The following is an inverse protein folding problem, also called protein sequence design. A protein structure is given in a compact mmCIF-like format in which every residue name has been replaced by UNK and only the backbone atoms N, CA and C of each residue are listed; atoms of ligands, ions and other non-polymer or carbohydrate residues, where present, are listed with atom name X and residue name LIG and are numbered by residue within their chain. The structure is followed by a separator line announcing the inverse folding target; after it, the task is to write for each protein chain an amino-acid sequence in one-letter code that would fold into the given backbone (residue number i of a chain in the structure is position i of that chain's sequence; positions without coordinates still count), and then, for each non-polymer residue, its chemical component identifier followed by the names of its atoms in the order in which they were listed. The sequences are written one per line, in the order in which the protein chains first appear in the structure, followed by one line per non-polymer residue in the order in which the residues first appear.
data_IF_021860709568
#
_entry.id   IF_021860709568
#
_cell.length_a   1.000
_cell.length_b   1.000
_cell.length_c   1.000
_cell.angle_alpha   90.00
_cell.angle_beta   90.00
_cell.angle_gamma   90.00
#
_symmetry.space_group_name_H-M   'P 1'
#
loop_
_entity.id
_entity.type
_entity.pdbx_description
1 polymer ?
#
# COMPACT_ATOMS: atom_id res chain seq x y z
N UNK A 1 63.08 -12.92 6.09
CA UNK A 1 62.22 -13.92 5.31
C UNK A 1 62.35 -15.28 6.24
N UNK A 2 61.20 -14.89 7.11
CA UNK A 2 59.54 -15.90 6.50
C UNK A 2 60.05 -17.58 6.84
N UNK A 3 59.75 -18.42 7.73
CA UNK A 3 59.63 -19.28 8.03
C UNK A 3 58.71 -20.30 9.84
N UNK A 4 58.22 -18.95 10.16
CA UNK A 4 57.43 -19.42 11.03
C UNK A 4 55.76 -19.59 11.12
N UNK A 5 55.01 -19.04 10.05
CA UNK A 5 53.87 -19.30 9.85
C UNK A 5 52.99 -20.59 9.34
N UNK A 6 54.35 -21.71 8.92
CA UNK A 6 53.87 -22.82 8.53
C UNK A 6 53.73 -24.28 9.75
N UNK A 7 53.98 -24.09 10.57
CA UNK A 7 54.15 -24.74 11.51
C UNK A 7 52.98 -24.48 12.76
N UNK A 8 52.20 -23.47 13.07
CA UNK A 8 51.21 -23.28 13.76
C UNK A 8 49.84 -23.81 12.86
N UNK A 9 49.94 -22.96 11.71
CA UNK A 9 48.93 -24.00 10.53
C UNK A 9 49.34 -25.20 10.73
N UNK A 10 50.12 -26.16 10.33
CA UNK A 10 50.33 -27.32 10.53
C UNK A 10 50.18 -27.92 11.35
N UNK A 11 50.74 -27.29 12.47
CA UNK A 11 49.88 -28.21 13.93
C UNK A 11 48.33 -28.01 14.29
N UNK A 12 47.74 -27.13 13.95
CA UNK A 12 45.92 -27.00 13.92
C UNK A 12 45.65 -27.60 12.98
N UNK A 13 45.89 -28.10 11.91
CA UNK A 13 45.64 -29.19 10.69
C UNK A 13 45.99 -30.19 10.71
N UNK A 14 47.03 -30.94 11.31
CA UNK A 14 47.98 -32.30 11.34
C UNK A 14 47.51 -32.26 12.48
N UNK A 15 47.87 -31.82 13.92
CA UNK A 15 48.04 -31.83 15.32
C UNK A 15 46.64 -32.82 15.97
N UNK A 16 45.65 -33.15 15.23
CA UNK A 16 44.79 -33.66 15.62
C UNK A 16 44.97 -35.24 16.13
N UNK A 17 44.70 -36.28 17.25
CA UNK A 17 44.37 -36.93 17.25
C UNK A 17 43.90 -37.62 16.81
N UNK A 18 44.38 -38.81 16.02
CA UNK A 18 43.67 -40.12 14.78
C UNK A 18 42.46 -40.40 15.49
N UNK A 19 41.36 -40.86 14.80
CA UNK A 19 40.05 -40.89 15.69
C UNK A 19 40.19 -42.03 15.81
N UNK A 20 40.47 -42.55 16.56
CA UNK A 20 40.05 -44.04 16.52
C UNK A 20 39.39 -45.15 16.70
N UNK A 21 38.28 -44.66 16.41
CA UNK A 21 36.58 -44.75 15.94
C UNK A 21 35.47 -44.18 17.02
N UNK A 22 34.33 -44.75 16.45
CA UNK A 22 32.85 -44.03 17.13
C UNK A 22 32.97 -44.73 18.42
N UNK A 23 32.56 -44.01 19.40
CA UNK A 23 32.63 -44.74 20.72
C UNK A 23 31.10 -45.02 20.95
N UNK A 24 30.84 -46.56 21.70
CA UNK A 24 29.66 -47.24 21.90
C UNK A 24 28.19 -46.06 22.51
N UNK A 25 28.37 -45.10 22.81
CA UNK A 25 27.76 -43.80 23.28
C UNK A 25 27.47 -42.64 22.16
N UNK A 26 27.31 -42.94 20.99
CA UNK A 26 27.12 -42.06 20.16
C UNK A 26 26.17 -41.58 19.86
N UNK A 27 24.98 -42.41 20.39
CA UNK A 27 23.34 -42.28 19.87
C UNK A 27 23.03 -41.48 21.49
N UNK A 28 23.31 -40.14 21.73
CA UNK A 28 22.90 -39.48 23.41
C UNK A 28 21.66 -38.76 22.75
N UNK A 29 21.02 -38.34 23.93
CA UNK A 29 19.82 -37.12 23.92
C UNK A 29 19.52 -35.96 23.08
N UNK A 30 21.25 -35.57 22.69
CA UNK A 30 21.04 -34.18 21.98
C UNK A 30 20.61 -35.00 20.56
N UNK A 31 21.16 -35.69 19.79
CA UNK A 31 21.01 -36.89 18.78
C UNK A 31 19.93 -36.86 18.40
N UNK A 32 18.94 -37.69 19.32
CA UNK A 32 17.74 -37.48 18.92
C UNK A 32 16.58 -36.64 18.97
N UNK A 33 16.90 -35.71 19.99
CA UNK A 33 16.34 -34.42 20.09
C UNK A 33 16.65 -33.47 18.51
N UNK A 34 17.75 -33.65 17.95
CA UNK A 34 18.11 -32.60 16.86
C UNK A 34 17.33 -33.44 15.65
N UNK A 35 17.34 -35.13 15.66
CA UNK A 35 16.87 -35.51 14.49
C UNK A 35 15.08 -35.25 14.54
N UNK A 36 14.73 -35.39 15.83
CA UNK A 36 13.30 -34.93 15.89
C UNK A 36 12.28 -33.94 15.94
N UNK A 37 13.51 -32.93 16.11
CA UNK A 37 13.06 -31.18 15.53
C UNK A 37 13.60 -31.15 14.09
N UNK A 38 14.49 -32.26 13.14
CA UNK A 38 14.68 -32.48 12.15
C UNK A 38 13.25 -32.63 11.22
N UNK A 39 12.96 -33.62 11.60
CA UNK A 39 11.55 -34.42 11.27
C UNK A 39 10.41 -33.60 11.07
N UNK A 40 9.92 -32.38 12.43
CA UNK A 40 9.21 -31.77 12.80
C UNK A 40 9.05 -30.30 11.43
N UNK A 41 10.61 -30.20 10.98
CA UNK A 41 10.86 -28.83 10.31
C UNK A 41 10.53 -29.22 9.01
N UNK A 42 10.50 -30.59 8.42
CA UNK A 42 10.03 -31.29 6.91
C UNK A 42 8.61 -31.51 7.20
N UNK A 43 8.08 -31.26 8.14
CA UNK A 43 6.78 -31.18 8.01
C UNK A 43 5.82 -29.66 7.70
N UNK A 44 6.69 -28.69 7.34
CA UNK A 44 5.85 -27.75 7.31
C UNK A 44 5.17 -27.31 5.92
N UNK A 45 4.33 -26.69 5.91
CA UNK A 45 3.32 -25.98 4.08
C UNK A 45 4.26 -25.39 3.34
N UNK A 46 3.56 -24.95 2.35
CA UNK A 46 3.69 -23.91 1.25
C UNK A 46 3.78 -22.91 1.62
N UNK A 47 4.37 -21.73 0.88
CA UNK A 47 4.50 -20.36 0.96
C UNK A 47 5.60 -20.13 1.96
N UNK A 48 5.65 -18.39 1.72
CA UNK A 48 6.66 -17.96 3.06
C UNK A 48 6.80 -18.39 4.63
N UNK A 49 5.50 -18.50 4.72
CA UNK A 49 5.40 -18.38 5.97
C UNK A 49 5.85 -19.89 6.65
N UNK A 50 5.62 -21.31 5.55
CA UNK A 50 6.02 -22.38 5.61
C UNK A 50 6.92 -22.35 5.80
N UNK A 51 8.20 -21.94 4.36
CA UNK A 51 9.13 -21.64 4.65
C UNK A 51 10.15 -21.30 5.93
N UNK A 52 9.55 -19.81 6.69
CA UNK A 52 9.73 -19.40 8.19
C UNK A 52 9.43 -20.76 8.72
N UNK A 53 8.40 -21.52 8.93
CA UNK A 53 8.34 -22.77 10.06
C UNK A 53 9.38 -23.79 9.61
N UNK A 54 9.85 -24.48 8.13
CA UNK A 54 10.99 -25.00 8.01
C UNK A 54 11.77 -25.04 8.29
N UNK A 55 12.58 -23.51 8.01
CA UNK A 55 14.01 -22.95 8.56
C UNK A 55 13.95 -23.08 10.02
N UNK A 56 12.83 -22.55 10.54
CA UNK A 56 12.78 -22.08 12.04
C UNK A 56 13.13 -23.39 12.73
N UNK A 57 12.86 -24.14 12.47
CA UNK A 57 13.02 -26.01 12.74
C UNK A 57 14.27 -26.58 12.56
N UNK A 58 14.56 -26.51 11.25
CA UNK A 58 16.01 -27.13 10.69
C UNK A 58 16.94 -26.23 11.09
N UNK A 59 16.92 -24.63 11.46
CA UNK A 59 18.13 -24.14 12.49
C UNK A 59 18.51 -25.22 14.11
N UNK A 60 17.34 -24.95 14.83
CA UNK A 60 17.38 -25.31 16.04
C UNK A 60 18.18 -27.17 16.06
N UNK A 61 17.34 -27.85 15.07
CA UNK A 61 18.22 -28.79 14.71
C UNK A 61 19.45 -29.52 14.24
N UNK A 62 20.15 -28.22 13.25
CA UNK A 62 21.30 -28.45 13.04
C UNK A 62 22.15 -28.00 14.12
N UNK A 63 21.36 -26.95 14.91
CA UNK A 63 22.01 -26.25 16.35
C UNK A 63 22.70 -27.41 17.05
N UNK A 64 22.04 -28.63 17.77
CA UNK A 64 21.38 -29.52 18.24
C UNK A 64 22.81 -30.66 17.36
N UNK A 65 22.80 -30.76 16.63
CA UNK A 65 23.54 -31.92 15.40
C UNK A 65 24.82 -31.50 15.45
N UNK A 66 25.32 -29.84 14.75
CA UNK A 66 26.36 -29.41 15.59
C UNK A 66 26.91 -29.82 16.82
N UNK A 67 26.11 -29.30 17.99
CA UNK A 67 26.60 -29.70 19.57
C UNK A 67 27.07 -30.56 19.51
N UNK A 68 26.44 -31.64 18.95
CA UNK A 68 26.08 -33.29 19.40
C UNK A 68 27.64 -33.64 18.88
N UNK A 69 27.80 -33.54 17.32
CA UNK A 69 29.35 -33.71 16.84
C UNK A 69 30.64 -32.90 17.54
N UNK A 70 29.96 -31.50 18.23
CA UNK A 70 31.45 -31.57 18.51
C UNK A 70 32.02 -32.05 20.42
N UNK A 71 30.82 -32.23 20.67
CA UNK A 71 30.87 -33.18 22.07
C UNK A 71 31.01 -34.89 21.93
N UNK A 72 30.58 -35.20 20.54
CA UNK A 72 30.92 -36.88 20.58
C UNK A 72 32.55 -37.10 20.01
N UNK A 73 33.25 -36.39 20.12
CA UNK A 73 34.93 -36.59 19.61
C UNK A 73 35.15 -36.96 18.17
N UNK A 74 36.24 -36.13 17.57
CA UNK A 74 37.05 -36.30 16.66
C UNK A 74 35.96 -35.91 15.11
N UNK A 75 35.03 -35.84 14.94
CA UNK A 75 33.60 -35.46 14.17
C UNK A 75 33.89 -33.84 13.90
N UNK A 76 35.18 -33.40 12.75
CA UNK A 76 35.22 -32.18 12.56
C UNK A 76 34.41 -31.89 11.37
N UNK A 77 34.22 -33.01 10.43
CA UNK A 77 34.03 -33.00 9.41
C UNK A 77 32.04 -32.86 9.63
N UNK A 78 31.69 -33.47 10.49
CA UNK A 78 30.24 -33.59 11.11
C UNK A 78 30.16 -32.00 11.72
N UNK A 79 30.78 -31.67 12.92
CA UNK A 79 30.08 -30.13 13.25
C UNK A 79 30.80 -29.54 12.12
N UNK A 80 31.19 -29.26 11.16
CA UNK A 80 31.75 -28.11 9.90
C UNK A 80 30.45 -28.26 9.21
N UNK A 81 29.59 -29.20 8.83
CA UNK A 81 28.72 -29.83 8.06
C UNK A 81 27.76 -29.10 8.74
N UNK A 82 27.36 -29.47 9.84
CA UNK A 82 26.30 -29.20 10.61
C UNK A 82 26.12 -27.48 11.01
N UNK A 83 26.98 -26.97 11.24
CA UNK A 83 27.76 -25.62 11.44
C UNK A 83 26.87 -24.68 10.29
N UNK A 84 27.62 -25.40 8.88
CA UNK A 84 26.82 -24.28 7.44
C UNK A 84 26.19 -24.67 7.20
N UNK A 85 25.47 -25.87 7.42
CA UNK A 85 23.87 -25.93 7.13
C UNK A 85 23.40 -24.53 8.34
N UNK A 86 23.43 -24.89 9.78
CA UNK A 86 22.93 -23.85 10.35
C UNK A 86 22.84 -22.38 9.71
N UNK A 87 24.26 -21.90 9.66
CA UNK A 87 24.57 -20.56 8.62
C UNK A 87 23.74 -20.51 7.58
N UNK A 88 23.47 -21.30 6.69
CA UNK A 88 22.42 -21.19 5.68
C UNK A 88 20.73 -21.27 5.86
N UNK A 89 20.58 -21.75 7.04
CA UNK A 89 19.08 -21.86 7.50
C UNK A 89 18.90 -20.37 8.32
N UNK A 90 19.99 -19.83 9.13
CA UNK A 90 19.73 -18.31 9.57
C UNK A 90 19.98 -17.53 8.64
N UNK A 91 20.90 -17.71 7.17
CA UNK A 91 20.80 -16.68 6.13
C UNK A 91 19.01 -16.52 5.86
N UNK A 92 18.49 -17.49 5.45
CA UNK A 92 17.41 -18.07 4.71
C UNK A 92 16.94 -17.46 5.58
N UNK A 93 16.16 -17.76 7.15
CA UNK A 93 15.39 -16.71 7.79
C UNK A 93 15.39 -15.27 7.92
N UNK A 94 16.76 -15.19 8.24
CA UNK A 94 16.97 -13.67 7.81
C UNK A 94 16.85 -13.05 6.39
N UNK A 95 16.84 -13.51 4.93
CA UNK A 95 16.21 -13.16 3.72
C UNK A 95 14.81 -13.11 4.09
N UNK A 96 13.95 -14.17 4.30
CA UNK A 96 12.74 -14.52 4.32
C UNK A 96 12.16 -13.12 4.83
N UNK A 97 12.69 -12.78 6.44
CA UNK A 97 11.97 -11.71 7.52
C UNK A 97 12.67 -10.72 6.79
N UNK A 98 13.69 -10.22 6.16
CA UNK A 98 13.58 -9.00 5.50
C UNK A 98 12.57 -9.18 4.28
N UNK A 99 12.44 -9.91 3.34
CA UNK A 99 11.64 -9.90 2.37
C UNK A 99 10.21 -9.86 3.01
N UNK A 100 9.69 -10.58 3.74
CA UNK A 100 8.35 -10.55 4.90
C UNK A 100 8.33 -8.77 5.37
N UNK A 101 9.25 -8.61 5.81
CA UNK A 101 9.57 -6.95 6.44
C UNK A 101 9.07 -5.93 5.47
N UNK A 102 9.89 -6.13 3.90
CA UNK A 102 9.76 -5.11 2.66
C UNK A 102 8.24 -5.55 2.38
N UNK A 103 7.65 -6.89 2.47
CA UNK A 103 5.94 -7.16 2.28
C UNK A 103 5.19 -6.43 3.23
N UNK A 104 5.21 -6.18 4.03
CA UNK A 104 4.90 -5.59 5.35
C UNK A 104 3.89 -4.03 5.02
N UNK A 105 2.96 -3.75 4.90
CA UNK A 105 2.96 -2.24 5.30
C UNK A 105 3.26 -2.06 6.58
N UNK A 106 3.66 -0.45 6.29
CA UNK A 106 4.59 0.01 7.67
C UNK A 106 3.52 0.69 8.31
N UNK A 107 2.42 0.79 8.61
CA UNK A 107 0.82 1.17 9.25
C UNK A 107 -0.35 -0.19 9.25
N UNK A 108 -0.66 -0.07 10.51
CA UNK A 108 -2.23 -0.52 10.40
C UNK A 108 -3.41 0.07 10.02
N UNK A 109 -3.07 1.33 9.74
CA UNK A 109 -4.25 2.26 8.98
C UNK A 109 -4.00 1.53 7.26
N UNK A 110 -2.95 1.77 6.81
CA UNK A 110 -2.83 1.00 5.63
C UNK A 110 -2.85 -0.04 5.09
N UNK A 111 -3.02 -1.07 6.32
CA UNK A 111 -3.49 -2.40 6.33
C UNK A 111 -4.77 -2.63 6.22
N UNK A 112 -5.79 -1.68 6.53
CA UNK A 112 -6.78 -1.30 7.19
C UNK A 112 -7.37 -1.37 5.28
N UNK A 113 -6.81 -0.12 5.44
CA UNK A 113 -7.23 0.63 3.77
C UNK A 113 -7.03 -0.74 2.33
N UNK A 114 -6.05 -1.09 2.78
CA UNK A 114 -5.87 -2.80 1.79
C UNK A 114 -6.76 -2.74 1.52
N UNK A 115 -7.29 -3.89 2.96
CA UNK A 115 -8.21 -4.52 2.99
C UNK A 115 -9.84 -4.09 2.97
N UNK A 116 -9.72 -3.21 2.88
CA UNK A 116 -11.31 -2.48 2.74
C UNK A 116 -11.42 -2.04 1.34
N UNK A 117 -10.19 -1.45 0.37
CA UNK A 117 -10.77 -0.74 -0.55
C UNK A 117 -10.25 -1.68 -1.62
N UNK A 118 -8.78 -2.01 -1.86
CA UNK A 118 -7.52 -2.72 -2.90
C UNK A 118 -8.41 -4.03 -3.08
N UNK A 119 -8.17 -4.62 -1.88
CA UNK A 119 -8.49 -6.22 -2.28
C UNK A 119 -9.23 -6.01 -2.55
N UNK A 120 -10.70 -5.62 -2.27
CA UNK A 120 -11.85 -6.60 -2.85
C UNK A 120 -11.93 -5.74 -4.34
N UNK A 121 -11.18 -4.50 -5.15
CA UNK A 121 -10.85 -4.42 -6.41
C UNK A 121 -9.42 -5.30 -6.65
N UNK A 122 -9.13 -6.31 -6.31
CA UNK A 122 -8.43 -7.75 -6.81
C UNK A 122 -7.01 -6.64 -6.88
N UNK A 123 -6.58 -5.85 -6.56
CA UNK A 123 -5.30 -4.92 -6.74
C UNK A 123 -4.19 -5.76 -6.18
N UNK A 124 -3.01 -6.04 -6.85
CA UNK A 124 -2.01 -6.47 -5.79
C UNK A 124 -1.04 -5.89 -4.67
N UNK A 125 -0.73 -6.41 -3.49
CA UNK A 125 -0.05 -5.69 -2.44
C UNK A 125 0.71 -4.92 -2.92
N UNK A 126 2.09 -5.72 -3.82
CA UNK A 126 2.95 -4.37 -4.90
C UNK A 126 2.80 -3.46 -5.33
N UNK A 127 1.44 -3.41 -6.14
CA UNK A 127 0.81 -2.33 -6.68
C UNK A 127 0.58 -1.24 -5.41
N UNK A 128 -0.22 -1.99 -4.90
CA UNK A 128 -0.35 -0.66 -3.93
C UNK A 128 0.36 -0.28 -3.03
N UNK A 129 1.69 -1.14 -2.76
CA UNK A 129 3.34 -0.16 -1.92
C UNK A 129 3.29 0.85 -2.93
N UNK A 130 3.33 0.80 -4.15
CA UNK A 130 3.73 1.75 -5.33
C UNK A 130 2.69 2.95 -4.83
N UNK A 131 1.68 2.85 -4.82
CA UNK A 131 0.71 3.80 -4.36
C UNK A 131 0.88 4.59 -3.17
N UNK A 132 1.29 3.84 -2.18
CA UNK A 132 1.43 4.22 -0.95
C UNK A 132 2.93 4.97 -0.69
N UNK A 133 3.69 4.41 -1.34
CA UNK A 133 5.21 5.64 -1.73
C UNK A 133 4.61 6.66 -2.55
N UNK A 134 3.14 6.58 -3.12
CA UNK A 134 3.48 8.32 -3.86
C UNK A 134 2.48 9.43 -3.23
N UNK A 135 2.08 8.41 -1.34
CA UNK A 135 1.45 9.54 -0.51
C UNK A 135 2.27 9.54 0.65
N UNK A 136 3.82 9.21 0.48
CA UNK A 136 4.99 9.10 1.46
C UNK A 136 4.53 7.60 2.68
N UNK A 137 3.27 7.13 2.89
CA UNK A 137 3.01 6.44 3.70
C UNK A 137 2.68 6.96 4.95
N UNK A 138 2.35 8.44 4.65
CA UNK A 138 1.92 9.33 5.83
C UNK A 138 0.55 9.65 5.96
N UNK A 139 -0.74 9.54 6.93
CA UNK A 139 -1.47 9.89 7.53
C UNK A 139 -2.09 10.88 7.85
N UNK A 140 -2.57 11.73 7.63
CA UNK A 140 -2.94 12.98 7.81
C UNK A 140 -3.79 13.23 8.94
N UNK A 141 -3.98 14.25 10.01
CA UNK A 141 -5.10 13.77 11.11
C UNK A 141 -6.14 15.28 10.65
N UNK A 142 -6.80 15.32 10.83
CA UNK A 142 -7.78 16.18 10.79
C UNK A 142 -8.65 16.67 12.09
N UNK A 143 -8.81 17.10 12.72
CA UNK A 143 -9.87 17.85 14.03
C UNK A 143 -10.91 18.38 13.98
N UNK A 144 -12.14 17.56 14.17
CA UNK A 144 -13.00 18.22 14.43
C UNK A 144 -13.58 19.43 14.40
N UNK A 145 -13.93 20.07 13.32
CA UNK A 145 -14.39 22.18 13.03
C UNK A 145 -12.86 22.43 12.34
N UNK A 146 -12.04 21.52 11.78
CA UNK A 146 -10.47 22.08 10.64
C UNK A 146 -10.99 21.84 9.79
N UNK A 147 -10.59 22.96 8.99
CA UNK A 147 -10.92 23.36 7.74
C UNK A 147 -9.57 22.61 6.81
N UNK A 148 -10.24 21.59 5.75
CA UNK A 148 -9.39 21.37 4.72
C UNK A 148 -8.91 22.01 3.66
N UNK A 149 -10.35 22.57 3.34
CA UNK A 149 -10.65 23.55 2.50
C UNK A 149 -11.53 24.23 1.75
N UNK A 150 -10.59 25.82 1.73
CA UNK A 150 -11.62 26.78 2.05
C UNK A 150 -12.02 27.59 0.32
N UNK A 151 -13.14 27.64 0.33
CA UNK A 151 -13.38 28.06 -0.92
C UNK A 151 -12.53 29.15 -1.83
N UNK A 152 -12.51 29.94 -3.14
CA UNK A 152 -11.92 30.18 -3.34
C UNK A 152 -10.22 30.84 -2.86
N UNK A 153 -9.67 30.15 -2.09
CA UNK A 153 -8.54 30.41 -1.76
C UNK A 153 -7.50 29.01 -1.93
N UNK A 154 -8.01 28.13 -1.05
CA UNK A 154 -7.10 26.63 -1.56
C UNK A 154 -6.80 26.52 -2.32
N UNK A 155 -5.84 25.90 -3.38
CA UNK A 155 -5.53 25.91 -4.27
C UNK A 155 -5.52 24.78 -4.45
N UNK A 156 -5.76 23.73 -5.65
CA UNK A 156 -5.94 22.37 -6.17
C UNK A 156 -5.08 21.82 -6.66
N UNK A 157 -3.73 21.41 -5.60
CA UNK A 157 -2.69 20.82 -5.50
C UNK A 157 -2.76 19.35 -5.11
N UNK A 158 -3.28 19.05 -5.10
CA UNK A 158 -3.03 17.49 -4.46
C UNK A 158 -4.94 16.76 -4.59
N UNK A 159 -4.75 15.30 -4.57
CA UNK A 159 -5.85 14.51 -4.66
C UNK A 159 -5.92 13.97 -2.79
N UNK A 160 -6.77 13.54 -2.42
CA UNK A 160 -6.92 13.05 -1.07
C UNK A 160 -8.06 11.99 -0.77
N UNK A 161 -8.30 11.01 0.51
CA UNK A 161 -9.26 10.16 0.52
C UNK A 161 -9.06 9.88 2.04
N UNK A 162 -10.11 10.00 2.32
CA UNK A 162 -10.61 9.59 3.57
C UNK A 162 -10.60 8.10 4.00
N UNK A 163 -9.50 8.59 5.49
CA UNK A 163 -9.52 7.07 6.05
C UNK A 163 -11.03 6.42 7.13
N UNK A 164 -11.25 7.40 7.60
CA UNK A 164 -12.26 8.06 8.84
C UNK A 164 -12.59 8.98 9.04
N UNK A 165 -13.77 9.09 9.72
CA UNK A 165 -14.41 10.50 10.26
C UNK A 165 -15.27 10.40 8.85
N UNK A 166 -15.44 12.37 8.83
CA UNK A 166 -16.53 12.95 8.00
C UNK A 166 -16.49 14.10 7.50
N UNK A 167 -16.82 14.23 6.40
CA UNK A 167 -16.22 15.69 5.72
C UNK A 167 -17.38 16.64 5.89
N UNK A 168 -18.07 17.78 6.15
CA UNK A 168 -18.71 18.31 5.72
C UNK A 168 -18.07 19.26 4.33
N UNK A 169 -18.89 19.10 3.51
CA UNK A 169 -18.84 20.05 2.36
C UNK A 169 -19.90 21.52 1.72
N UNK A 170 -19.68 22.63 1.94
CA UNK A 170 -20.53 23.75 1.98
C UNK A 170 -19.76 24.59 0.65
N UNK A 171 -21.06 25.61 0.32
CA UNK A 171 -21.05 26.53 -0.78
C UNK A 171 -21.78 28.01 -0.10
N UNK A 172 -20.41 28.78 0.00
CA UNK A 172 -20.93 29.83 0.66
C UNK A 172 -21.64 29.75 2.12
N UNK A 173 -21.29 28.90 2.52
CA UNK A 173 -21.85 28.63 3.85
C UNK A 173 -22.95 27.59 4.31
N UNK A 174 -23.45 27.43 3.12
CA UNK A 174 -24.90 26.37 2.59
C UNK A 174 -24.02 24.90 2.94
N UNK A 175 -24.74 23.78 3.79
CA UNK A 175 -24.72 22.79 3.45
C UNK A 175 -24.99 22.07 2.41
N UNK A 176 -23.92 21.68 1.44
CA UNK A 176 -24.26 20.49 0.11
C UNK A 176 -24.17 19.42 0.62
N UNK A 177 -23.21 18.62 0.41
CA UNK A 177 -23.04 17.12 1.09
C UNK A 177 -22.06 16.56 2.32
N UNK A 178 -22.00 15.41 2.67
CA UNK A 178 -21.40 14.55 3.69
C UNK A 178 -20.35 13.95 2.54
N UNK A 179 -19.15 13.49 3.17
CA UNK A 179 -18.31 12.76 2.19
C UNK A 179 -17.90 12.00 3.26
N UNK A 180 -18.39 10.65 3.29
CA UNK A 180 -17.63 9.59 4.40
C UNK A 180 -16.59 9.00 3.72
N UNK A 181 -16.45 8.34 5.22
CA UNK A 181 -15.34 7.10 4.89
C UNK A 181 -15.01 6.52 3.37
N UNK A 182 -13.56 6.18 2.96
CA UNK A 182 -13.41 5.53 1.74
C UNK A 182 -13.92 6.35 0.56
N UNK A 183 -14.46 7.14 0.49
CA UNK A 183 -14.23 8.31 -0.35
C UNK A 183 -13.19 9.51 -0.76
N UNK A 184 -13.08 10.14 -1.94
CA UNK A 184 -12.34 10.80 -2.38
C UNK A 184 -13.08 12.16 -1.86
N UNK A 185 -11.92 13.15 -1.44
CA UNK A 185 -12.44 14.56 -0.55
C UNK A 185 -12.76 15.19 -1.63
N UNK A 186 -12.26 15.42 -2.95
CA UNK A 186 -11.58 16.58 -4.12
C UNK A 186 -11.14 16.05 -5.59
N UNK A 187 -12.21 14.92 -5.51
CA UNK A 187 -12.25 14.17 -6.99
C UNK A 187 -12.59 14.92 -7.78
N UNK A 188 -14.20 15.66 -8.07
CA UNK A 188 -14.18 16.60 -8.79
C UNK A 188 -13.29 17.29 -8.99
N UNK A 189 -12.82 18.27 -7.98
CA UNK A 189 -12.04 18.97 -8.24
C UNK A 189 -10.61 18.73 -9.28
N UNK A 190 -10.47 17.59 -8.38
CA UNK A 190 -8.81 17.30 -9.18
C UNK A 190 -9.34 17.03 -10.86
N UNK A 191 -10.40 16.23 -11.17
CA UNK A 191 -10.81 16.12 -12.39
C UNK A 191 -10.82 17.04 -13.21
N UNK A 192 -11.42 18.19 -12.94
CA UNK A 192 -11.73 19.26 -13.13
C UNK A 192 -11.08 20.21 -13.97
N UNK A 193 -9.46 19.61 -13.85
CA UNK A 193 -8.43 20.64 -13.80
C UNK A 193 -7.46 19.68 -14.31
N UNK A 194 -7.25 20.43 -15.85
CA UNK A 194 -5.99 20.29 -16.45
C UNK A 194 -4.40 19.78 -16.03
N UNK A 195 -4.01 18.87 -15.97
CA UNK A 195 -2.24 18.23 -15.40
C UNK A 195 -1.44 19.95 -15.10
N UNK A 196 -1.67 21.15 -16.52
CA UNK A 196 -1.02 21.99 -16.60
C UNK A 196 -1.40 23.34 -15.87
N UNK A 197 -3.10 23.24 -15.32
CA UNK A 197 -4.03 24.60 -14.53
C UNK A 197 -3.84 24.50 -13.42
N UNK A 198 -3.94 25.85 -13.24
CA UNK A 198 -4.36 26.19 -11.62
C UNK A 198 -5.68 26.62 -11.27
N UNK A 199 -6.32 25.82 -10.21
CA UNK A 199 -7.54 26.13 -9.93
C UNK A 199 -7.61 26.39 -8.17
N UNK A 200 -8.59 26.57 -7.96
CA UNK A 200 -8.89 26.82 -6.54
C UNK A 200 -10.08 26.14 -6.03
N UNK A 201 -10.49 25.83 -4.72
CA UNK A 201 -11.83 24.42 -4.46
C UNK A 201 -12.81 25.69 -4.69
N UNK A 202 -13.84 25.26 -5.21
CA UNK A 202 -14.93 25.57 -5.23
C UNK A 202 -15.87 25.71 -3.56
N UNK A 203 -15.59 24.92 -3.03
CA UNK A 203 -16.44 24.44 -1.80
C UNK A 203 -15.77 24.54 -0.60
N UNK A 204 -16.14 24.92 0.37
CA UNK A 204 -15.43 24.86 1.77
C UNK A 204 -15.74 22.91 2.37
N UNK A 205 -14.37 22.61 2.74
CA UNK A 205 -14.65 21.45 3.25
C UNK A 205 -13.68 21.52 4.90
N UNK A 206 -14.79 20.92 5.95
CA UNK A 206 -14.94 20.70 7.19
C UNK A 206 -14.73 19.62 7.91
N UNK A 207 -14.09 19.16 8.83
CA UNK A 207 -14.15 17.88 9.47
C UNK A 207 -15.62 17.92 10.50
N UNK A 208 -16.29 17.09 10.13
CA UNK A 208 -17.27 17.23 10.93
C UNK A 208 -16.82 16.93 12.60
N UNK A 209 -16.13 15.50 12.41
CA UNK A 209 -15.82 14.45 13.62
C UNK A 209 -14.25 13.98 13.04
N UNK A 210 -13.13 13.69 14.53
CA UNK A 210 -11.60 13.61 13.89
C UNK A 210 -11.65 12.69 13.03
N UNK A 211 -10.50 13.07 12.12
CA UNK A 211 -10.90 12.73 10.53
C UNK A 211 -9.56 12.05 10.55
N UNK A 212 -9.20 11.24 9.24
CA UNK A 212 -8.14 11.19 8.88
C UNK A 212 -8.13 10.79 7.51
N UNK A 213 -7.06 11.29 7.11
CA UNK A 213 -6.97 11.45 5.44
C UNK A 213 -5.52 10.90 4.93
N UNK A 214 -5.40 10.25 3.69
CA UNK A 214 -3.99 10.03 3.02
C UNK A 214 -3.92 11.45 1.89
N UNK A 215 -3.10 11.78 0.99
CA UNK A 215 -2.96 12.95 0.15
C UNK A 215 -2.23 12.83 -0.78
N UNK A 216 -2.24 12.45 -2.08
CA UNK A 216 -1.09 12.39 -3.16
C UNK A 216 -0.95 14.09 -3.72
N UNK A 217 0.52 14.22 -3.23
CA UNK A 217 0.95 15.85 -4.24
C UNK A 217 0.35 15.41 -6.05
N UNK A 218 0.00 16.46 -6.63
CA UNK A 218 -0.63 16.45 -7.83
C UNK A 218 0.41 15.98 -8.64
N UNK A 219 1.99 16.36 -8.82
CA UNK A 219 2.91 16.55 -9.67
C UNK A 219 3.55 14.86 -9.14
N UNK A 220 3.30 14.41 -8.04
CA UNK A 220 3.97 12.81 -7.86
C UNK A 220 2.85 11.81 -8.37
N UNK A 221 1.61 11.86 -8.26
CA UNK A 221 0.49 11.38 -8.79
C UNK A 221 0.72 11.14 -10.00
N UNK A 222 0.46 11.86 -10.66
CA UNK A 222 0.58 11.97 -12.49
C UNK A 222 1.97 12.04 -12.59
N UNK A 223 3.41 11.83 -12.01
CA UNK A 223 4.49 10.60 -12.51
C UNK A 223 4.37 9.54 -12.23
N UNK A 224 3.93 9.06 -11.16
CA UNK A 224 3.40 7.37 -11.20
C UNK A 224 2.03 6.80 -12.11
N UNK A 225 1.10 7.80 -12.40
CA UNK A 225 -0.02 7.62 -13.38
C UNK A 225 1.06 7.44 -15.21
N UNK A 226 1.54 8.18 -15.09
CA UNK A 226 2.25 8.10 -16.37
C UNK A 226 3.49 6.98 -16.78
N UNK A 227 3.84 6.29 -15.50
CA UNK A 227 5.07 5.04 -15.64
C UNK A 227 4.06 3.87 -15.22
N UNK A 228 2.86 3.82 -14.45
CA UNK A 228 2.70 2.29 -14.15
C UNK A 228 0.88 2.41 -14.96
N UNK A 229 0.65 2.18 -16.05
CA UNK A 229 -0.52 2.12 -16.76
C UNK A 229 -1.41 1.23 -16.49
N UNK A 230 -1.61 0.07 -14.95
CA UNK A 230 -2.42 -0.40 -14.07
C UNK A 230 -2.71 0.66 -13.33
N UNK A 231 -2.26 1.33 -12.66
CA UNK A 231 -2.17 2.51 -11.78
C UNK A 231 -3.15 3.14 -12.13
N UNK A 232 -2.83 3.88 -13.54
CA UNK A 232 -3.88 4.67 -14.34
C UNK A 232 -4.83 4.54 -14.10
N UNK A 233 -5.45 3.61 -14.72
CA UNK A 233 -6.60 2.61 -15.24
C UNK A 233 -7.48 2.42 -14.01
N UNK A 234 -6.85 1.88 -12.59
CA UNK A 234 -7.30 1.68 -11.68
C UNK A 234 -7.94 2.73 -11.08
N UNK A 235 -6.87 4.22 -10.82
CA UNK A 235 -7.32 5.80 -10.38
C UNK A 235 -8.26 5.60 -11.38
N UNK A 236 -8.60 6.37 -12.04
CA UNK A 236 -9.45 6.26 -13.41
C UNK A 236 -11.28 5.37 -13.20
N UNK A 237 -10.80 4.58 -13.07
CA UNK A 237 -11.83 3.60 -12.49
C UNK A 237 -12.60 4.50 -10.97
N UNK A 238 -11.45 4.12 -9.76
CA UNK A 238 -11.81 4.93 -8.46
C UNK A 238 -12.90 6.46 -8.87
N UNK A 239 -12.01 7.21 -9.29
CA UNK A 239 -12.22 8.50 -9.68
C UNK A 239 -13.68 8.37 -10.03
N UNK A 240 -13.70 7.84 -11.44
CA UNK A 240 -15.33 7.60 -12.15
C UNK A 240 -15.97 6.84 -10.98
N UNK A 241 -15.90 6.61 -10.54
CA UNK A 241 -17.04 6.01 -9.33
C UNK A 241 -17.68 6.85 -8.55
N UNK A 242 -16.41 7.22 -7.69
CA UNK A 242 -16.51 8.27 -6.66
C UNK A 242 -16.84 9.42 -7.08
N UNK A 243 -16.71 10.07 -8.69
CA UNK A 243 -17.68 11.22 -9.04
C UNK A 243 -18.93 11.33 -9.32
N UNK A 244 -19.35 9.93 -9.89
CA UNK A 244 -20.34 9.26 -10.23
C UNK A 244 -21.60 8.94 -8.85
N UNK A 245 -21.06 8.71 -7.97
CA UNK A 245 -21.89 8.24 -6.45
C UNK A 245 -22.14 10.00 -6.18
N UNK A 246 -21.74 10.51 -6.10
CA UNK A 246 -21.38 12.34 -6.11
C UNK A 246 -22.49 12.81 -6.23
N UNK A 247 -22.79 12.48 -7.92
CA UNK A 247 -23.64 13.01 -9.01
C UNK A 247 -25.08 12.37 -8.66
N UNK A 248 -24.78 11.23 -8.40
CA UNK A 248 -26.21 10.73 -7.95
C UNK A 248 -26.76 10.59 -7.12
N UNK A 249 -25.82 10.89 -5.28
CA UNK A 249 -26.53 11.79 -4.24
C UNK A 249 -27.35 13.24 -4.55
N UNK A 250 -26.23 13.71 -5.24
CA UNK A 250 -26.95 15.16 -5.48
C UNK A 250 -28.53 15.28 -6.22
N UNK A 251 -28.57 14.24 -7.22
CA UNK A 251 -29.52 14.48 -7.84
C UNK A 251 -30.54 13.88 -7.08
N UNK A 252 -30.34 12.98 -6.12
CA UNK A 252 -31.58 12.44 -5.33
C UNK A 252 -31.88 13.25 -4.18
N UNK A 253 -30.71 13.78 -4.13
CA UNK A 253 -31.02 15.78 -3.05
C UNK A 253 -32.26 16.23 -3.70
N UNK A 254 -31.77 16.48 -5.07
CA UNK A 254 -32.45 17.88 -5.78
C UNK A 254 -33.57 16.98 -6.31
N UNK A 255 -34.53 16.28 -6.50
CA UNK A 255 -35.28 15.63 -6.58
C UNK A 255 -36.34 15.50 -5.20
N UNK A 256 -35.86 15.06 -4.24
CA UNK A 256 -36.41 15.21 -2.52
C UNK A 256 -36.87 16.89 -3.00
N UNK A 257 -35.87 17.84 -3.01
CA UNK A 257 -36.82 19.04 -3.00
C UNK A 257 -37.41 20.05 -3.84
N UNK A 258 -37.00 19.59 -5.31
CA UNK A 258 -37.74 20.49 -6.77
C UNK A 258 -38.79 18.66 -7.08
N UNK A 259 -38.66 18.04 -7.09
CA UNK A 259 -39.57 16.75 -7.96
C UNK A 259 -38.69 16.81 -9.00
N UNK A 260 -37.69 16.99 -9.29
CA UNK A 260 -36.84 16.82 -10.35
C UNK A 260 -36.02 15.29 -10.35
N UNK A 261 -35.68 14.98 -11.14
CA UNK A 261 -35.42 13.92 -11.82
C UNK A 261 -33.78 14.25 -12.66
N UNK A 262 -32.60 14.22 -12.81
CA UNK A 262 -32.27 14.90 -13.46
C UNK A 262 -31.30 13.74 -14.47
N UNK A 263 -31.54 13.08 -15.41
CA UNK A 263 -30.71 12.54 -16.53
C UNK A 263 -29.46 12.80 -16.49
N UNK A 264 -28.59 12.60 -15.96
CA UNK A 264 -26.72 13.11 -15.63
C UNK A 264 -26.60 12.81 -17.26
N UNK A 265 -26.72 11.93 -17.84
CA UNK A 265 -26.01 11.37 -19.13
C UNK A 265 -26.65 12.52 -20.48
N UNK A 266 -27.26 13.84 -19.84
CA UNK A 266 -27.55 14.59 -21.16
C UNK A 266 -26.84 15.77 -20.99
N UNK A 267 -26.04 16.12 -22.14
CA UNK A 267 -25.31 17.73 -21.64
C UNK A 267 -25.64 18.96 -21.34
N UNK A 268 -26.75 18.96 -20.52
CA UNK A 268 -27.50 20.82 -20.35
C UNK A 268 -27.93 20.41 -19.10
N UNK A 269 -26.86 20.62 -18.41
CA UNK A 269 -26.88 21.11 -16.59
C UNK A 269 -26.56 22.69 -16.27
N UNK A 270 -26.21 23.74 -16.84
CA UNK A 270 -25.77 24.66 -16.68
C UNK A 270 -27.16 25.84 -16.40
N UNK A 271 -28.24 25.48 -17.20
CA UNK A 271 -29.22 26.32 -17.17
C UNK A 271 -30.24 26.11 -15.71
N UNK A 272 -30.30 25.00 -15.14
CA UNK A 272 -31.41 24.76 -13.69
C UNK A 272 -30.48 25.32 -12.99
N UNK A 273 -29.58 24.75 -12.52
CA UNK A 273 -28.78 25.47 -11.11
C UNK A 273 -28.12 26.94 -10.89
N UNK A 274 -28.37 27.66 -12.22
CA UNK A 274 -28.69 29.22 -11.98
C UNK A 274 -29.90 29.85 -10.68
N UNK A 275 -29.44 30.21 -9.87
CA UNK A 275 -30.81 31.28 -9.04
C UNK A 275 -31.81 32.03 -10.26
N UNK A 276 -32.93 32.16 -10.16
CA UNK A 276 -33.40 32.68 -10.66
C UNK A 276 -33.45 34.17 -10.78
N UNK A 277 -32.62 34.57 -11.42
CA UNK A 277 -33.03 36.24 -11.62
C UNK A 277 -34.12 36.56 -11.89
N UNK A 278 -34.42 37.27 -11.18
CA UNK A 278 -36.09 38.33 -11.98
C UNK A 278 -35.54 38.42 -13.11
N UNK A 279 -36.73 38.37 -14.55
CA UNK A 279 -36.40 39.72 -15.18
C UNK A 279 -36.94 40.76 -15.57
N UNK A 280 -35.66 41.21 -15.38
CA UNK A 280 -36.08 42.91 -14.68
C UNK A 280 -34.98 44.18 -15.26
N UNK A 281 -34.11 43.55 -15.92
CA UNK A 281 -32.92 44.68 -16.59
C UNK A 281 -32.31 44.34 -18.20
N UNK A 282 -32.05 45.25 -18.82
CA UNK A 282 -31.37 44.96 -19.82
C UNK A 282 -29.75 44.95 -19.82
N UNK A 283 -29.17 44.09 -20.68
CA UNK A 283 -28.15 44.45 -21.28
C UNK A 283 -26.92 44.00 -21.70
N UNK A 284 -26.34 43.60 -22.91
CA UNK A 284 -24.75 42.89 -23.15
C UNK A 284 -24.81 42.09 -23.68
N UNK A 285 -25.08 41.58 -25.06
CA UNK A 285 -24.67 39.58 -24.84
C UNK A 285 -23.34 39.79 -25.36
N UNK A 286 -22.81 38.09 -25.02
CA UNK A 286 -21.44 38.03 -25.28
C UNK A 286 -22.05 36.69 -26.04
N UNK A 287 -20.57 36.61 -27.13
CA UNK A 287 -20.34 35.65 -27.81
C UNK A 287 -20.36 34.02 -27.85
N UNK A 288 -20.89 33.46 -28.51
CA UNK A 288 -20.89 31.98 -28.57
C UNK A 288 -19.12 31.26 -27.74
N UNK A 289 -18.91 30.32 -27.41
CA UNK A 289 -17.75 29.75 -27.75
C UNK A 289 -18.66 27.65 -28.11
N UNK A 290 -18.12 27.72 -29.38
CA UNK A 290 -18.58 26.21 -29.93
C UNK A 290 -17.46 25.41 -28.97
N UNK A 291 -18.43 24.28 -28.21
CA UNK A 291 -17.69 23.14 -27.76
C UNK A 291 -17.50 21.96 -29.14
N UNK A 292 -16.18 22.16 -29.72
CA UNK A 292 -16.26 20.90 -30.25
C UNK A 292 -16.13 19.90 -28.88
N UNK A 293 -17.26 18.60 -29.71
CA UNK A 293 -16.93 17.47 -29.32
C UNK A 293 -16.00 16.67 -29.06
N UNK A 294 -15.27 15.41 -28.03
CA UNK A 294 -14.64 14.34 -28.44
C UNK A 294 -14.98 13.61 -27.68
N UNK A 295 -15.98 12.65 -29.36
CA UNK A 295 -15.89 10.98 -28.67
C UNK A 295 -15.61 10.41 -30.12
N UNK A 296 -14.09 10.11 -30.21
CA UNK A 296 -13.59 9.74 -30.82
C UNK A 296 -12.92 8.26 -30.19
N UNK A 297 -14.18 7.42 -30.40
CA UNK A 297 -13.27 6.01 -30.09
C UNK A 297 -12.54 5.79 -31.38
N UNK A 298 -10.97 5.20 -31.07
CA UNK A 298 -10.05 4.86 -32.30
C UNK A 298 -10.08 3.34 -31.78
N UNK A 299 -10.95 2.62 -32.69
CA UNK A 299 -10.52 1.00 -32.52
C UNK A 299 -9.43 1.67 -34.19
N UNK A 300 -8.49 0.37 -34.12
CA UNK A 300 -7.80 -0.68 -35.17
C UNK A 300 -6.36 -0.51 -35.17
N UNK A 301 -5.83 -1.40 -34.62
CA UNK A 301 -4.05 -1.96 -35.26
C UNK A 301 -3.24 -2.49 -33.66
#
# INVERSE_FOLDING_TARGET
MSSDNSTVLGSVLWGHPVCDGWSNNTEGAIYHLGNTILFLGYMGGSGAYGCLFIFGFLAPSFLCLSLWGWMTVCGLDVFTWNLLLLLLCLAQICHLLYRLRQEGLPSEELTTLYQAVYLPLGVPIQVFKEIAGAFENRVVELRAGETYAVEGKTPIDQLSFLLSGRINVSLEGQFLHYIHRHQFMDSPEWESLRPNEEGKFQVTLTAEEDSRYISWRRRRLYMLLSKERYIARLFSVMLGFDIAEKLYALNDKLYIKSGVHLDIRLPSLYHVLAPSTSPGQRGWGWHGWHVHGWLTVHDSY
#
